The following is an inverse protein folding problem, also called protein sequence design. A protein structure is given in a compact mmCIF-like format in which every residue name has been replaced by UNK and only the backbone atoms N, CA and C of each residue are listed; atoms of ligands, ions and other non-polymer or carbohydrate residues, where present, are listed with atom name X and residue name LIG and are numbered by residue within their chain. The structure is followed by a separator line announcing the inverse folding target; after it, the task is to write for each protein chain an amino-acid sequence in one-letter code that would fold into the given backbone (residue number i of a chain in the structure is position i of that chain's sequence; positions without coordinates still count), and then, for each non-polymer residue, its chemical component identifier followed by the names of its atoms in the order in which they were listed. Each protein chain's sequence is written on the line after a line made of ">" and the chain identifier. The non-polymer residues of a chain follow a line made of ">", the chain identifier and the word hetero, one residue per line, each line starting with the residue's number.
data_IF_087101348048
#
_entry.id   IF_087101348048
#
_cell.length_a   1.000
_cell.length_b   1.000
_cell.length_c   1.000
_cell.angle_alpha   90.00
_cell.angle_beta   90.00
_cell.angle_gamma   90.00
#
_symmetry.space_group_name_H-M   'P 1'
#
loop_
_entity.id
_entity.type
_entity.pdbx_description
1 polymer ?
#
# COMPACT_ATOMS: atom_id res chain seq x y z
N UNK A 1 -28.51 26.53 -19.36
CA UNK A 1 -29.15 25.11 -19.20
C UNK A 1 -28.58 24.00 -20.00
N UNK A 2 -26.86 23.92 -18.71
CA UNK A 2 -25.90 22.82 -19.51
C UNK A 2 -26.56 21.38 -19.12
N UNK A 3 -26.87 20.93 -20.66
CA UNK A 3 -27.01 19.41 -20.71
C UNK A 3 -25.67 18.49 -19.90
N UNK A 4 -26.03 18.07 -18.84
CA UNK A 4 -25.05 16.70 -18.61
C UNK A 4 -25.01 15.49 -19.40
N UNK A 5 -23.79 14.91 -19.80
CA UNK A 5 -24.01 14.12 -20.92
C UNK A 5 -23.80 12.91 -19.77
N UNK A 6 -24.82 12.39 -19.98
CA UNK A 6 -25.03 10.80 -19.83
C UNK A 6 -23.72 10.01 -19.24
N UNK A 7 -23.44 9.99 -18.15
CA UNK A 7 -22.32 9.06 -17.83
C UNK A 7 -22.70 7.90 -18.44
N UNK A 8 -21.31 7.03 -19.22
CA UNK A 8 -21.30 5.88 -20.27
C UNK A 8 -21.29 5.43 -19.12
N UNK A 9 -21.85 3.84 -19.52
CA UNK A 9 -22.22 2.83 -18.54
C UNK A 9 -20.72 2.21 -17.91
N UNK A 10 -19.76 2.24 -16.86
CA UNK A 10 -19.00 1.75 -15.98
C UNK A 10 -18.76 0.63 -16.70
N UNK A 11 -17.57 0.16 -17.21
CA UNK A 11 -17.19 -1.25 -17.46
C UNK A 11 -17.00 -2.27 -16.30
N UNK A 12 -17.39 -3.35 -16.86
CA UNK A 12 -17.28 -4.66 -15.80
C UNK A 12 -16.43 -4.49 -14.68
N UNK A 13 -15.90 -5.00 -13.74
CA UNK A 13 -14.63 -5.18 -13.46
C UNK A 13 -13.13 -5.96 -14.09
N UNK A 14 -12.21 -5.82 -14.16
CA UNK A 14 -10.78 -6.42 -14.93
C UNK A 14 -11.03 -7.96 -14.22
N UNK A 15 -11.43 -8.42 -13.25
CA UNK A 15 -10.88 -9.73 -13.21
C UNK A 15 -12.65 -11.06 -13.43
N UNK A 16 -14.13 -10.06 -13.77
CA UNK A 16 -14.76 -10.97 -13.63
C UNK A 16 -14.34 -11.90 -14.85
N UNK A 17 -13.95 -11.52 -16.44
CA UNK A 17 -14.21 -12.56 -16.96
C UNK A 17 -12.75 -13.70 -16.78
N UNK A 18 -12.18 -13.79 -15.55
CA UNK A 18 -11.84 -14.68 -15.30
C UNK A 18 -12.51 -16.20 -14.28
N UNK A 19 -13.43 -15.80 -13.70
CA UNK A 19 -14.67 -16.51 -13.42
C UNK A 19 -13.96 -17.15 -12.07
N UNK A 20 -12.85 -16.37 -11.31
CA UNK A 20 -12.10 -16.93 -10.04
C UNK A 20 -10.60 -17.66 -10.58
N UNK A 21 -11.01 -18.18 -11.70
CA UNK A 21 -9.61 -18.58 -12.69
C UNK A 21 -8.14 -18.04 -12.58
N UNK A 22 -6.92 -17.86 -12.70
CA UNK A 22 -5.64 -16.93 -12.71
C UNK A 22 -5.78 -16.21 -14.31
N UNK A 23 -5.68 -15.60 -14.68
CA UNK A 23 -5.07 -14.89 -15.73
C UNK A 23 -3.51 -15.60 -16.16
N UNK A 24 -3.58 -15.94 -18.22
CA UNK A 24 -2.12 -16.13 -18.13
C UNK A 24 -1.24 -15.38 -18.07
N UNK A 25 -0.39 -15.53 -17.38
CA UNK A 25 0.93 -15.18 -16.70
C UNK A 25 2.69 -15.17 -17.83
N UNK A 26 3.01 -13.61 -17.96
CA UNK A 26 4.25 -13.82 -18.69
C UNK A 26 5.50 -14.52 -17.66
N UNK A 27 6.64 -15.41 -18.17
CA UNK A 27 7.35 -16.29 -17.42
C UNK A 27 8.56 -15.49 -16.37
N UNK A 28 8.56 -14.12 -17.00
CA UNK A 28 9.33 -12.83 -15.85
C UNK A 28 8.35 -12.93 -14.90
N UNK A 29 7.14 -13.02 -14.93
CA UNK A 29 6.10 -12.25 -13.60
C UNK A 29 6.37 -13.45 -12.38
N UNK A 30 5.95 -14.59 -13.01
CA UNK A 30 6.17 -15.75 -12.29
C UNK A 30 7.40 -15.98 -11.62
N UNK A 31 8.78 -15.82 -12.35
CA UNK A 31 10.00 -16.21 -11.78
C UNK A 31 9.70 -14.91 -10.91
N UNK A 32 10.01 -13.54 -10.75
CA UNK A 32 9.48 -12.50 -10.10
C UNK A 32 8.84 -13.26 -8.86
N UNK A 33 7.43 -12.90 -8.82
CA UNK A 33 6.61 -13.61 -7.74
C UNK A 33 7.56 -15.07 -7.06
N UNK A 34 7.98 -15.82 -7.63
CA UNK A 34 8.74 -17.05 -7.36
C UNK A 34 10.00 -16.62 -5.93
N UNK A 35 10.57 -15.53 -6.31
CA UNK A 35 11.48 -15.05 -5.81
C UNK A 35 11.08 -14.68 -4.21
N UNK A 36 12.00 -16.09 -3.16
CA UNK A 36 12.30 -16.13 -1.49
C UNK A 36 11.93 -14.37 -0.83
N UNK A 37 11.44 -14.20 -0.15
CA UNK A 37 11.80 -13.10 0.65
C UNK A 37 11.61 -13.68 2.20
N UNK A 38 12.58 -13.08 3.04
CA UNK A 38 11.74 -12.88 4.15
C UNK A 38 10.48 -12.21 4.58
N UNK A 39 10.01 -12.38 5.41
CA UNK A 39 9.31 -12.05 6.08
C UNK A 39 8.88 -11.59 7.54
N UNK A 40 8.54 -10.53 8.29
CA UNK A 40 8.64 -10.19 9.91
C UNK A 40 7.50 -9.43 10.13
N UNK A 41 7.69 -9.00 11.41
CA UNK A 41 6.83 -7.86 12.00
C UNK A 41 7.78 -7.22 13.19
N UNK A 42 7.11 -6.24 12.87
CA UNK A 42 7.59 -4.74 14.26
C UNK A 42 6.49 -3.81 14.81
N UNK A 43 6.95 -3.67 15.68
CA UNK A 43 5.94 -3.41 16.59
C UNK A 43 5.95 -1.77 16.59
N UNK A 44 4.95 -1.12 16.70
CA UNK A 44 4.80 0.28 16.54
C UNK A 44 3.67 1.59 17.64
N UNK A 45 4.00 1.78 18.61
CA UNK A 45 2.90 1.89 19.60
C UNK A 45 1.61 1.12 19.31
N UNK A 46 2.03 0.28 19.91
CA UNK A 46 1.58 -1.22 20.13
C UNK A 46 0.44 -1.39 18.91
N UNK A 47 0.77 -1.50 17.69
CA UNK A 47 0.63 -1.65 16.68
C UNK A 47 1.53 -2.62 15.81
N UNK A 48 1.13 -3.80 15.38
CA UNK A 48 2.16 -4.81 14.95
C UNK A 48 2.24 -3.99 13.40
N UNK A 49 3.02 -4.30 12.33
CA UNK A 49 3.52 -3.63 11.52
C UNK A 49 4.10 -4.77 10.81
N UNK A 50 3.91 -5.77 9.68
CA UNK A 50 3.91 -6.69 8.70
C UNK A 50 4.82 -6.21 7.52
N UNK A 51 6.03 -6.49 7.35
CA UNK A 51 6.96 -6.22 6.48
C UNK A 51 7.56 -7.65 5.26
N UNK A 52 7.89 -7.36 3.86
CA UNK A 52 8.38 -8.55 3.41
C UNK A 52 10.25 -7.63 3.34
N UNK A 53 10.87 -8.90 3.01
CA UNK A 53 12.03 -8.31 2.36
C UNK A 53 13.11 -9.07 0.79
N UNK A 54 13.12 -8.44 0.58
CA UNK A 54 13.93 -9.48 -0.76
C UNK A 54 15.76 -9.01 -0.92
N UNK A 55 16.61 -10.02 -1.23
CA UNK A 55 18.19 -9.38 -1.19
C UNK A 55 18.99 -9.63 0.06
N UNK A 56 20.00 -9.86 0.13
CA UNK A 56 20.96 -10.20 1.16
C UNK A 56 20.93 -8.53 2.14
N UNK A 57 21.09 -9.36 3.41
CA UNK A 57 21.48 -7.89 4.57
C UNK A 57 22.52 -7.73 4.28
N UNK A 58 23.02 -6.49 4.61
CA UNK A 58 24.52 -5.74 4.28
C UNK A 58 24.56 -5.46 2.73
N UNK A 59 23.71 -5.39 2.10
CA UNK A 59 23.27 -4.78 0.55
C UNK A 59 22.38 -3.04 0.89
N UNK A 60 22.70 -2.15 0.35
CA UNK A 60 22.30 -0.84 0.18
C UNK A 60 20.99 -0.99 0.07
N UNK A 61 19.99 -0.69 1.67
CA UNK A 61 18.93 -0.55 1.65
C UNK A 61 18.09 0.22 0.89
N UNK A 62 16.53 0.13 0.28
CA UNK A 62 15.53 0.37 0.04
C UNK A 62 14.00 0.14 0.55
N UNK A 63 13.42 1.50 1.06
CA UNK A 63 12.18 0.81 1.61
C UNK A 63 10.86 1.31 0.57
N UNK A 64 10.18 0.46 0.55
CA UNK A 64 9.09 0.79 -0.59
C UNK A 64 7.50 0.82 0.58
N UNK A 65 6.55 1.61 -0.09
CA UNK A 65 5.77 2.40 0.77
C UNK A 65 4.63 2.09 -0.37
N UNK A 66 3.68 1.08 0.32
CA UNK A 66 2.25 1.46 -0.79
C UNK A 66 1.36 2.49 -0.75
N UNK A 67 0.39 2.46 -1.50
CA UNK A 67 -0.63 3.79 -1.53
C UNK A 67 -1.87 3.42 -0.75
N UNK A 68 -2.82 4.30 -0.67
CA UNK A 68 -3.77 4.01 -0.02
C UNK A 68 -4.78 3.09 -0.02
N UNK A 69 -4.70 2.71 0.76
CA UNK A 69 -6.09 1.04 0.76
C UNK A 69 -5.43 -0.08 0.05
N UNK A 70 -3.89 0.04 0.13
CA UNK A 70 -3.10 -1.49 -0.54
C UNK A 70 -2.22 -1.92 0.68
N UNK A 71 -1.13 -2.62 -0.25
CA UNK A 71 -1.09 -3.33 0.76
C UNK A 71 1.12 -4.10 0.07
N UNK A 72 2.20 -4.08 1.32
CA UNK A 72 2.72 -4.43 0.45
C UNK A 72 3.48 -5.46 -0.63
N UNK A 73 2.43 -6.53 -1.00
CA UNK A 73 2.18 -7.39 -2.00
C UNK A 73 2.32 -6.49 -3.61
N UNK A 74 1.89 -5.28 -3.43
CA UNK A 74 2.06 -4.27 -4.45
C UNK A 74 3.10 -4.44 -5.63
N UNK A 75 4.65 -4.52 -4.41
CA UNK A 75 5.89 -4.58 -4.72
C UNK A 75 6.21 -5.95 -5.48
N UNK A 76 5.42 -7.16 -5.04
CA UNK A 76 5.89 -8.65 -5.13
C UNK A 76 6.29 -8.50 -6.98
N UNK A 77 5.47 -8.32 -7.71
CA UNK A 77 6.27 -7.72 -9.48
C UNK A 77 7.59 -6.87 -9.36
N UNK A 78 8.04 -6.28 -8.29
CA UNK A 78 8.80 -4.90 -8.67
C UNK A 78 10.51 -5.46 -8.02
N UNK A 79 10.19 -5.63 -6.33
CA UNK A 79 11.28 -5.94 -5.66
C UNK A 79 12.25 -6.67 -5.72
N UNK A 80 11.77 -8.03 -6.26
CA UNK A 80 12.53 -9.15 -6.85
C UNK A 80 13.80 -8.62 -7.78
N UNK A 81 13.66 -7.63 -8.68
CA UNK A 81 14.44 -7.05 -9.64
C UNK A 81 15.54 -6.49 -8.67
N UNK A 82 15.31 -5.68 -7.90
CA UNK A 82 16.29 -4.98 -7.37
C UNK A 82 17.55 -5.73 -6.17
N UNK A 83 16.47 -7.04 -5.64
CA UNK A 83 17.13 -7.29 -4.71
C UNK A 83 18.69 -7.94 -4.62
N UNK A 84 19.04 -8.09 -6.26
CA UNK A 84 20.43 -8.31 -6.66
C UNK A 84 21.65 -7.39 -5.70
N UNK A 85 21.14 -6.49 -5.88
CA UNK A 85 21.82 -5.24 -5.52
C UNK A 85 21.69 -4.08 -4.37
N UNK A 86 20.33 -4.94 -3.90
CA UNK A 86 19.75 -4.15 -2.82
C UNK A 86 18.83 -4.89 -1.58
N UNK A 87 19.59 -4.45 -0.11
CA UNK A 87 17.76 -5.01 0.89
C UNK A 87 16.56 -4.25 0.77
N UNK A 88 16.04 -4.89 0.16
CA UNK A 88 14.17 -4.43 -0.38
C UNK A 88 13.87 -4.46 0.68
N UNK A 89 13.10 -3.47 1.45
CA UNK A 89 12.22 -4.20 3.06
C UNK A 89 10.41 -3.54 1.73
N UNK A 90 9.22 -3.94 1.83
CA UNK A 90 8.00 -3.81 1.80
C UNK A 90 7.29 -3.52 2.81
N UNK A 91 6.49 -2.31 3.34
CA UNK A 91 5.88 -2.80 4.70
C UNK A 91 4.17 -2.53 4.26
N UNK A 92 3.66 -3.49 4.75
CA UNK A 92 1.82 -2.92 5.38
C UNK A 92 1.41 -1.49 6.20
N UNK A 93 1.24 -0.54 5.54
CA UNK A 93 1.20 0.43 6.96
C UNK A 93 -0.32 0.18 7.74
N UNK A 94 0.16 0.64 8.80
CA UNK A 94 -1.43 0.81 9.81
C UNK A 94 -2.71 0.73 9.45
N UNK A 95 -3.33 -0.02 9.50
CA UNK A 95 -5.07 -0.08 8.49
C UNK A 95 -4.75 -0.40 7.30
N UNK A 96 -3.70 -0.92 6.83
CA UNK A 96 -3.70 -1.38 5.14
C UNK A 96 -3.08 -2.96 5.62
N UNK A 97 -3.23 -3.56 4.63
CA UNK A 97 -2.58 -4.94 4.55
C UNK A 97 -3.14 -5.67 5.41
N UNK A 98 -1.80 -6.87 6.11
CA UNK A 98 -2.00 -7.55 7.50
C UNK A 98 -1.74 -6.72 8.60
N UNK A 99 -1.61 -5.69 8.52
CA UNK A 99 -1.09 -4.36 9.64
C UNK A 99 -2.13 -4.23 11.05
N UNK A 100 -1.89 -4.05 11.72
CA UNK A 100 -2.91 -3.56 12.72
C UNK A 100 -3.80 -2.55 12.16
N UNK A 101 -5.46 -2.05 12.85
CA UNK A 101 -5.83 -0.92 12.76
C UNK A 101 -5.44 -0.49 14.36
N UNK A 102 -5.56 0.99 13.82
CA UNK A 102 -5.92 2.05 15.11
C UNK A 102 -6.86 2.53 15.13
N UNK A 103 -7.19 3.26 16.58
CA UNK A 103 -8.20 4.01 16.62
C UNK A 103 -8.05 5.42 16.11
N UNK A 104 -7.28 5.95 15.39
CA UNK A 104 -6.56 6.78 14.54
C UNK A 104 -5.28 6.91 14.05
N UNK A 105 -5.24 7.57 12.91
CA UNK A 105 -3.86 7.40 11.98
C UNK A 105 -3.72 8.71 12.30
N UNK A 106 -1.88 9.00 12.13
CA UNK A 106 -1.42 10.06 11.85
C UNK A 106 -0.03 10.14 11.16
N UNK A 107 0.28 11.08 10.27
CA UNK A 107 1.46 11.04 8.96
C UNK A 107 3.03 10.66 10.00
N UNK A 108 3.09 11.46 10.86
CA UNK A 108 4.39 11.13 12.08
C UNK A 108 4.27 9.36 12.33
N UNK A 109 3.24 8.94 12.81
CA UNK A 109 3.21 7.49 13.19
C UNK A 109 3.58 5.98 11.93
N UNK A 110 3.02 6.98 10.30
CA UNK A 110 3.49 6.21 9.64
C UNK A 110 4.94 6.24 9.15
N UNK A 111 5.31 7.26 10.03
CA UNK A 111 6.89 7.67 9.22
C UNK A 111 7.67 6.86 10.31
N UNK A 112 7.01 6.39 11.13
CA UNK A 112 7.90 5.97 12.22
C UNK A 112 7.91 4.43 12.23
N UNK A 113 6.64 3.65 11.55
CA UNK A 113 6.09 2.09 10.79
C UNK A 113 7.30 2.01 9.89
N UNK A 114 7.69 2.99 8.74
CA UNK A 114 8.99 2.79 7.81
C UNK A 114 10.05 2.76 8.47
N UNK A 115 10.34 3.77 9.18
CA UNK A 115 11.69 3.36 9.72
C UNK A 115 11.90 2.00 10.46
N UNK A 116 10.80 1.47 11.52
CA UNK A 116 10.82 0.21 12.51
C UNK A 116 11.07 -1.31 11.01
N UNK A 117 10.30 -1.13 10.53
CA UNK A 117 10.12 -2.10 9.20
C UNK A 117 11.24 -2.03 8.53
N UNK A 118 12.26 -0.73 8.59
CA UNK A 118 13.11 -0.37 7.49
C UNK A 118 14.40 -1.59 8.07
N UNK A 119 14.28 -1.26 9.86
CA UNK A 119 15.59 -1.51 10.50
C UNK A 119 15.18 -3.21 10.84
N UNK A 120 13.96 -3.54 11.21
CA UNK A 120 14.10 -5.51 11.35
C UNK A 120 13.99 -6.05 10.19
N UNK A 121 13.92 -5.22 9.15
CA UNK A 121 14.33 -6.53 8.10
C UNK A 121 15.45 -5.78 7.34
N UNK A 122 16.70 -5.07 7.67
CA UNK A 122 17.58 -5.01 7.47
C UNK A 122 18.24 -4.02 6.15
N UNK A 123 17.02 -2.83 5.81
CA UNK A 123 18.02 -2.00 5.01
C UNK A 123 18.71 -0.86 5.92
N UNK A 124 18.90 -1.15 6.88
CA UNK A 124 19.96 0.12 7.32
C UNK A 124 20.91 -0.39 7.47
N UNK A 125 21.19 -1.93 7.44
CA UNK A 125 22.53 -2.47 7.69
C UNK A 125 23.35 -2.14 6.74
N UNK A 126 23.40 -1.61 6.01
CA UNK A 126 24.61 -0.58 4.85
C UNK A 126 24.51 1.00 5.00
N UNK A 127 24.06 1.04 6.08
CA UNK A 127 24.02 2.82 6.12
C UNK A 127 22.34 2.86 5.65
N UNK A 128 22.52 4.32 4.97
CA UNK A 128 21.22 5.10 4.95
C UNK A 128 20.31 4.41 3.80
N UNK A 129 19.33 3.85 3.75
CA UNK A 129 18.62 3.94 2.65
C UNK A 129 17.85 4.58 2.35
N UNK A 130 17.33 4.64 0.77
CA UNK A 130 16.46 5.14 0.23
C UNK A 130 15.33 4.83 0.69
N UNK A 131 13.94 5.41 0.27
CA UNK A 131 12.47 5.49 0.74
C UNK A 131 12.15 5.59 -0.96
N UNK A 132 10.78 4.51 -1.33
CA UNK A 132 9.96 5.05 -2.62
C UNK A 132 9.06 4.36 -2.09
N UNK A 133 7.92 5.64 -2.39
CA UNK A 133 6.66 5.96 -1.90
C UNK A 133 5.33 5.83 -3.45
N UNK A 134 4.66 5.39 -3.04
CA UNK A 134 3.47 5.11 -4.16
C UNK A 134 2.05 5.88 -3.84
N UNK A 135 1.59 6.93 -4.31
CA UNK A 135 0.19 7.47 -4.14
C UNK A 135 0.47 7.87 -2.49
N UNK A 136 -0.75 7.43 -2.12
CA UNK A 136 -0.63 7.73 -0.80
C UNK A 136 0.95 7.24 0.51
N UNK A 137 1.78 6.64 0.19
CA UNK A 137 2.97 6.07 0.14
C UNK A 137 4.05 7.50 0.11
N UNK A 138 3.84 8.16 -1.13
CA UNK A 138 4.82 8.94 -1.30
C UNK A 138 4.56 10.53 -0.03
N UNK A 139 3.16 10.64 0.29
CA UNK A 139 2.98 11.39 1.65
C UNK A 139 3.92 10.69 2.37
N UNK A 140 3.51 9.40 2.89
CA UNK A 140 4.32 8.82 4.17
C UNK A 140 5.94 9.26 3.84
N UNK A 141 6.29 9.00 3.03
CA UNK A 141 8.09 9.21 2.73
C UNK A 141 8.66 9.90 2.60
N UNK A 142 7.68 11.40 1.91
CA UNK A 142 7.97 12.53 2.27
C UNK A 142 8.18 13.12 3.59
N UNK A 143 6.62 12.36 4.19
CA UNK A 143 6.84 13.24 6.15
C UNK A 143 8.34 12.51 6.71
N UNK A 144 8.53 10.90 6.69
CA UNK A 144 9.33 10.32 6.73
C UNK A 144 10.80 11.35 6.62
N UNK A 145 10.88 11.87 5.54
CA UNK A 145 12.23 12.62 4.99
C UNK A 145 11.96 14.16 5.74
N UNK A 146 11.16 14.78 6.10
CA UNK A 146 10.85 15.69 7.05
C UNK A 146 11.44 15.95 8.17
N UNK A 147 11.26 14.21 8.85
CA UNK A 147 11.07 14.08 10.43
C UNK A 147 12.39 13.14 10.42
N UNK A 148 12.80 12.83 9.80
CA UNK A 148 13.92 11.81 9.96
C UNK A 148 15.05 11.67 8.28
N UNK A 149 14.95 12.68 7.68
CA UNK A 149 16.09 12.75 6.43
C UNK A 149 17.19 12.29 6.70
N UNK A 150 17.92 13.25 8.15
CA UNK A 150 19.43 13.04 8.63
C UNK A 150 19.40 11.18 8.67
N UNK A 151 18.59 10.35 8.57
CA UNK A 151 18.59 8.89 8.70
C UNK A 151 18.44 8.23 7.12
N UNK A 152 18.12 9.16 6.23
CA UNK A 152 18.03 8.15 4.43
C UNK A 152 19.00 9.33 3.34
N UNK A 153 19.16 8.47 2.57
CA UNK A 153 19.93 8.56 1.73
C UNK A 153 19.07 9.67 0.55
N UNK A 154 18.10 9.63 0.41
CA UNK A 154 17.57 10.12 -0.05
C UNK A 154 15.02 9.50 -0.65
N UNK A 155 14.46 10.11 -0.85
CA UNK A 155 12.65 9.66 -1.47
C UNK A 155 12.67 9.80 -2.73
N UNK A 156 12.14 8.89 -3.36
CA UNK A 156 11.95 8.68 -4.50
C UNK A 156 10.02 8.58 -4.62
N UNK A 157 9.46 9.61 -4.99
CA UNK A 157 7.77 9.84 -5.58
C UNK A 157 6.99 9.42 -6.56
N UNK A 158 6.55 8.14 -6.26
CA UNK A 158 5.68 7.74 -7.71
C UNK A 158 4.25 8.34 -7.53
N UNK A 159 3.96 8.68 -8.18
CA UNK A 159 1.88 9.11 -9.20
C UNK A 159 1.31 9.64 -7.78
N UNK A 160 2.30 10.33 -7.03
CA UNK A 160 1.56 10.85 -5.89
C UNK A 160 1.29 12.49 -6.09
N UNK A 161 0.02 13.30 -5.94
CA UNK A 161 -0.03 14.76 -6.17
C UNK A 161 0.96 15.26 -5.05
N UNK A 162 2.09 16.34 -5.52
CA UNK A 162 2.27 17.00 -4.71
C UNK A 162 1.65 18.24 -4.81
N UNK A 163 1.14 18.81 -4.16
CA UNK A 163 0.56 20.12 -3.65
C UNK A 163 0.62 21.27 -3.47
N UNK A 164 0.77 22.46 -3.34
CA UNK A 164 0.77 23.85 -2.64
C UNK A 164 -0.06 23.54 -1.35
N UNK A 165 0.32 23.99 -0.06
CA UNK A 165 -0.37 23.93 1.31
C UNK A 165 -2.04 24.46 1.67
N UNK A 166 -1.90 24.82 0.50
CA UNK A 166 -3.78 25.64 0.54
C UNK A 166 -4.45 24.50 -0.04
N UNK A 167 -4.13 23.39 -1.12
CA UNK A 167 -4.87 23.24 -1.55
C UNK A 167 -4.49 21.42 -1.52
N UNK A 168 -3.82 21.05 -0.09
CA UNK A 168 -3.87 20.00 0.58
C UNK A 168 -5.06 19.25 0.68
N UNK A 169 -5.60 18.25 1.23
CA UNK A 169 -6.66 17.90 1.08
C UNK A 169 -6.93 17.85 2.80
N UNK A 170 -8.14 18.83 3.11
CA UNK A 170 -8.24 18.81 4.67
C UNK A 170 -9.12 18.09 5.23
N UNK A 171 -10.07 16.56 4.59
CA UNK A 171 -10.88 16.02 4.34
C UNK A 171 -10.77 14.10 4.37
N UNK A 172 -11.70 13.67 4.66
CA UNK A 172 -11.68 12.35 4.07
C UNK A 172 -12.03 12.77 3.21
N UNK A 173 -11.14 11.48 1.64
CA UNK A 173 -12.35 11.19 1.05
C UNK A 173 -13.19 9.88 1.48
N UNK A 174 -14.30 9.85 0.50
CA UNK A 174 -15.43 9.47 0.97
C UNK A 174 -14.68 7.75 0.52
N UNK A 175 -15.77 7.01 1.98
CA UNK A 175 -15.30 5.67 2.78
C UNK A 175 -15.31 4.90 1.40
N UNK A 176 -14.18 3.96 1.30
CA UNK A 176 -14.49 2.54 1.00
C UNK A 176 -14.47 1.48 1.40
N UNK A 177 -14.71 0.58 0.74
CA UNK A 177 -14.76 -0.97 1.42
C UNK A 177 -15.66 -1.07 2.51
N UNK A 178 -15.61 -1.61 3.60
CA UNK A 178 -16.57 -2.14 4.64
C UNK A 178 -17.71 -3.42 3.94
N UNK A 179 -17.26 -3.72 2.81
CA UNK A 179 -18.92 -4.97 1.96
C UNK A 179 -17.90 -6.01 2.22
N UNK A 180 -18.67 -7.35 2.54
CA UNK A 180 -18.10 -8.53 2.60
C UNK A 180 -19.31 -9.31 1.73
N UNK A 181 -18.08 -10.20 1.10
CA UNK A 181 -18.77 -11.32 0.10
C UNK A 181 -18.98 -12.81 0.57
N UNK A 182 -20.08 -13.08 -0.23
CA UNK A 182 -20.27 -14.52 0.36
C UNK A 182 -18.58 -15.63 -0.62
N UNK A 183 -18.41 -15.70 -1.10
CA UNK A 183 -17.03 -16.02 -2.05
C UNK A 183 -15.90 -15.58 -2.08
N UNK A 184 -14.57 -15.98 -1.64
CA UNK A 184 -12.97 -14.95 -2.75
C UNK A 184 -13.61 -14.86 -3.93
N UNK A 185 -13.98 -15.68 -5.10
CA UNK A 185 -14.51 -15.35 -6.22
C UNK A 185 -15.10 -14.16 -6.36
N UNK A 186 -16.24 -14.66 -6.06
CA UNK A 186 -17.60 -12.86 -5.56
C UNK A 186 -16.23 -11.73 -5.22
N UNK A 187 -15.58 -11.65 -4.24
CA UNK A 187 -14.49 -10.91 -3.89
C UNK A 187 -13.79 -9.74 -5.16
N UNK A 188 -13.28 -11.24 -5.72
CA UNK A 188 -12.49 -10.97 -6.93
C UNK A 188 -12.94 -10.30 -8.33
N UNK A 189 -14.10 -10.97 -8.04
CA UNK A 189 -14.82 -10.17 -9.28
C UNK A 189 -14.84 -8.38 -8.69
N UNK A 190 -15.21 -8.18 -8.08
CA UNK A 190 -14.90 -6.76 -7.01
C UNK A 190 -14.11 -5.97 -7.63
N UNK A 191 -12.86 -6.56 -7.48
CA UNK A 191 -11.67 -6.05 -8.01
C UNK A 191 -11.63 -4.87 -8.74
N UNK A 192 -11.01 -3.76 -8.55
CA UNK A 192 -10.58 -2.40 -9.52
C UNK A 192 -9.75 -1.66 -8.80
N UNK A 193 -8.42 -1.22 -9.69
CA UNK A 193 -7.46 0.03 -9.26
C UNK A 193 -8.42 1.18 -9.30
N UNK A 194 -7.60 2.50 -8.24
CA UNK A 194 -7.95 3.24 -7.58
C UNK A 194 -7.06 4.29 -8.19
N UNK A 195 -7.28 5.75 -8.87
CA UNK A 195 -8.56 5.88 -10.13
C UNK A 195 -8.74 4.63 -10.55
N UNK A 196 -9.90 4.27 -11.07
CA UNK A 196 -10.50 3.35 -11.96
C UNK A 196 -9.73 4.11 -13.54
N UNK A 197 -8.80 3.23 -13.69
CA UNK A 197 -7.96 3.21 -15.11
C UNK A 197 -7.86 1.88 -15.62
N UNK A 198 -7.31 1.60 -16.76
CA UNK A 198 -7.19 0.40 -17.77
C UNK A 198 -5.79 -0.51 -17.46
N UNK A 199 -5.91 -1.55 -17.43
CA UNK A 199 -4.82 -2.84 -17.00
C UNK A 199 -4.96 -3.56 -18.13
N UNK A 200 -3.70 -3.98 -18.99
CA UNK A 200 -3.83 -4.84 -19.92
C UNK A 200 -3.64 -6.21 -19.27
N UNK A 201 -2.26 -6.27 -18.19
CA UNK A 201 -1.57 -7.32 -17.55
C UNK A 201 -2.73 -7.26 -16.32
N UNK A 202 -3.78 -8.04 -16.63
CA UNK A 202 -4.33 -9.08 -15.48
C UNK A 202 -3.99 -9.86 -14.63
N UNK A 203 -2.68 -10.46 -15.21
CA UNK A 203 -2.13 -11.23 -13.74
C UNK A 203 -1.62 -10.51 -12.92
N UNK A 204 -1.25 -9.24 -12.71
CA UNK A 204 -0.83 -8.66 -12.11
C UNK A 204 -1.96 -7.60 -10.98
N UNK A 205 -3.06 -7.54 -11.71
CA UNK A 205 -4.78 -7.26 -11.18
C UNK A 205 -4.83 -8.76 -10.20
N UNK A 206 -4.71 -9.57 -10.65
CA UNK A 206 -5.35 -10.97 -10.25
C UNK A 206 -4.18 -11.05 -8.77
N UNK A 207 -3.02 -11.27 -8.89
CA UNK A 207 -2.14 -11.74 -7.97
C UNK A 207 -2.31 -10.32 -6.60
N UNK A 208 -2.47 -9.07 -6.91
CA UNK A 208 -3.18 -7.67 -6.06
C UNK A 208 -4.38 -8.49 -5.53
N UNK A 209 -5.28 -8.75 -6.53
CA UNK A 209 -6.84 -9.27 -5.62
C UNK A 209 -6.62 -10.20 -4.70
N UNK A 210 -5.62 -11.06 -4.85
CA UNK A 210 -5.66 -12.37 -4.43
C UNK A 210 -4.72 -12.11 -2.83
N UNK A 211 -4.28 -11.68 -3.05
CA UNK A 211 -3.44 -10.51 -1.80
C UNK A 211 -4.37 -9.94 -0.81
N UNK A 212 -4.78 -9.28 -1.52
CA UNK A 212 -5.83 -8.07 -0.79
C UNK A 212 -7.11 -8.68 -0.40
N UNK A 213 -7.32 -9.52 0.14
CA UNK A 213 -8.63 -10.60 0.80
C UNK A 213 -8.52 -10.81 2.20
N UNK A 214 -8.89 -11.32 3.09
CA UNK A 214 -8.72 -11.66 3.86
C UNK A 214 -10.43 -12.58 4.56
N UNK A 215 -10.61 -13.80 5.34
CA UNK A 215 -12.08 -14.07 6.25
C UNK A 215 -12.46 -13.39 7.19
N UNK A 216 -13.91 -12.93 6.91
CA UNK A 216 -14.40 -12.13 7.56
C UNK A 216 -15.73 -13.17 8.02
N UNK A 217 -16.32 -12.73 9.04
CA UNK A 217 -18.19 -12.64 9.62
C UNK A 217 -18.81 -11.62 9.10
N UNK A 218 -19.76 -12.16 8.56
CA UNK A 218 -21.26 -11.05 7.28
C UNK A 218 -22.03 -10.93 8.21
N UNK A 219 -22.52 -9.98 8.10
CA UNK A 219 -23.81 -9.05 8.78
C UNK A 219 -25.05 -10.20 9.45
N UNK A 220 -25.30 -11.04 8.35
CA UNK A 220 -26.04 -12.36 8.82
C UNK A 220 -25.60 -13.39 9.43
N UNK A 221 -24.01 -13.50 9.78
CA UNK A 221 -23.42 -14.18 10.61
C UNK A 221 -22.60 -15.50 9.82
N UNK A 222 -22.66 -15.48 8.73
CA UNK A 222 -22.17 -16.57 8.21
C UNK A 222 -20.59 -16.19 7.56
N UNK A 223 -20.13 -17.37 6.92
CA UNK A 223 -18.28 -16.45 6.78
C UNK A 223 -18.30 -16.54 5.18
N UNK A 224 -17.35 -15.26 5.49
CA UNK A 224 -17.25 -14.48 3.81
C UNK A 224 -16.58 -13.91 3.79
N UNK A 225 -15.82 -13.33 3.25
CA UNK A 225 -14.33 -12.67 2.63
C UNK A 225 -14.75 -10.84 2.55
N UNK A 226 -13.79 -10.26 2.99
CA UNK A 226 -13.53 -8.67 2.93
C UNK A 226 -11.75 -7.99 2.50
N UNK A 227 -12.22 -7.28 1.89
CA UNK A 227 -10.53 -6.86 1.69
C UNK A 227 -9.73 -6.19 3.03
N UNK A 228 -8.44 -6.39 2.80
CA UNK A 228 -7.19 -6.10 3.91
C UNK A 228 -6.96 -4.25 4.17
N UNK A 229 -8.43 -4.00 4.40
CA UNK A 229 -8.05 -2.36 5.40
C UNK A 229 -8.88 -1.98 5.63
N UNK A 230 -8.91 -1.12 6.64
CA UNK A 230 -9.95 -0.31 7.60
C UNK A 230 -10.60 0.36 6.65
N UNK A 231 -12.00 -0.26 6.85
CA UNK A 231 -13.26 0.68 5.89
C UNK A 231 -13.25 2.39 6.35
N UNK A 232 -12.73 2.63 7.69
CA UNK A 232 -12.93 3.76 8.28
C UNK A 232 -11.34 4.46 8.23
N UNK A 233 -10.74 3.95 7.63
CA UNK A 233 -9.12 4.42 7.52
C UNK A 233 -8.90 5.85 7.65
N UNK A 234 -9.62 6.30 6.49
CA UNK A 234 -9.70 7.93 6.12
C UNK A 234 -10.50 9.14 6.75
N UNK A 235 -11.58 8.45 7.89
CA UNK A 235 -12.46 8.77 8.51
C UNK A 235 -11.85 9.47 9.94
N UNK A 236 -10.58 7.80 10.58
CA UNK A 236 -9.82 7.73 11.57
C UNK A 236 -8.80 8.59 11.26
N UNK A 237 -8.42 9.21 10.11
CA UNK A 237 -6.81 9.96 9.85
C UNK A 237 -7.21 11.08 10.54
N UNK A 238 -6.26 11.83 11.17
CA UNK A 238 -5.75 13.12 11.02
C UNK A 238 -5.22 13.95 10.02
N UNK A 239 -5.75 14.96 10.03
CA UNK A 239 -5.48 15.93 8.72
C UNK A 239 -4.89 17.17 9.37
N UNK A 240 -4.82 17.69 10.68
CA UNK A 240 -3.95 18.75 11.22
C UNK A 240 -2.78 18.65 10.57
N UNK A 241 -1.88 19.59 9.91
CA UNK A 241 -0.81 19.41 9.67
C UNK A 241 0.26 21.21 10.46
N UNK A 242 1.25 20.93 10.72
CA UNK A 242 1.59 22.25 11.20
C UNK A 242 1.87 23.13 10.00
N UNK A 243 1.67 24.57 10.22
CA UNK A 243 1.81 25.22 8.91
C UNK A 243 3.67 25.33 8.21
N UNK A 244 3.80 25.30 6.77
CA UNK A 244 5.00 25.63 6.73
C UNK A 244 5.94 26.28 7.51
N UNK A 245 5.63 27.42 8.01
CA UNK A 245 6.13 28.37 8.96
C UNK A 245 6.56 27.12 10.37
N UNK A 246 5.65 26.35 10.68
CA UNK A 246 5.91 25.31 11.88
C UNK A 246 6.98 24.68 12.07
N UNK A 247 7.51 23.68 10.04
CA UNK A 247 8.37 23.04 10.57
C UNK A 247 9.99 23.94 10.37
N UNK A 248 10.34 23.71 11.59
CA UNK A 248 11.68 24.18 11.61
C UNK A 248 12.68 23.87 10.83
N UNK A 249 13.70 25.05 10.40
CA UNK A 249 14.89 24.87 10.30
C UNK A 249 15.81 25.81 11.13
#
# INVERSE_FOLDING_TARGET
>A
MSQKAAASPRPPAPLVRFAGEKPPAPQWFEDAVSIPFERGQSVVDDATIHWKAWGERGQPGLIMVHGGVAHKDWWDSIAPFLAPTRRVVALDLSGMGDSDHRARYKMECYAREVLAAGRDGGAFDAGKPFVVGHSFGGFVSLTTAMEYGEQLKGVAVLDSPIRPSDQQRRSSPPSRGGMSYPTFEAALERFRLLPEQPCENAFLLDHIARQSLKPTTRPDGSEGWTWKFDPKLWDKMDYDRPAPADLGG
#
